data_IF_224308246372
#
_entry.id   IF_224308246372
#
_cell.length_a   1.000
_cell.length_b   1.000
_cell.length_c   1.000
_cell.angle_alpha   90.00
_cell.angle_beta   90.00
_cell.angle_gamma   90.00
#
_symmetry.space_group_name_H-M   'P 1'
#
loop_
_entity.id
_entity.type
_entity.pdbx_description
1 polymer ?
#
# COMPACT_ATOMS: atom_id res chain seq x y z
N UNK A 1 -23.92 -76.75 13.37
CA UNK A 1 -23.20 -75.90 12.46
C UNK A 1 -22.99 -74.64 12.60
N UNK A 2 -22.03 -73.75 13.53
CA UNK A 2 -22.10 -72.51 13.43
C UNK A 2 -21.15 -72.02 12.40
N UNK A 3 -21.92 -71.05 11.76
CA UNK A 3 -20.97 -70.09 10.74
C UNK A 3 -20.15 -69.30 11.42
N UNK A 4 -18.49 -69.21 11.74
CA UNK A 4 -17.92 -68.19 12.37
C UNK A 4 -18.14 -66.82 11.09
N UNK A 5 -18.37 -65.54 11.55
CA UNK A 5 -18.54 -64.16 10.95
C UNK A 5 -16.67 -63.50 10.91
N UNK A 6 -16.09 -63.59 10.40
CA UNK A 6 -15.29 -63.09 10.06
C UNK A 6 -15.11 -61.59 9.51
N UNK A 7 -15.65 -60.85 10.52
CA UNK A 7 -15.04 -59.60 10.81
C UNK A 7 -13.88 -59.08 10.20
N UNK A 8 -13.47 -58.47 8.59
CA UNK A 8 -12.07 -57.73 8.74
C UNK A 8 -12.15 -56.88 9.03
N UNK A 9 -12.12 -56.03 9.69
CA UNK A 9 -11.49 -54.29 10.03
C UNK A 9 -10.63 -54.04 9.10
N UNK A 10 -10.70 -53.57 8.04
CA UNK A 10 -9.59 -52.65 7.00
C UNK A 10 -9.83 -51.31 7.60
N UNK A 11 -8.59 -50.83 8.57
CA UNK A 11 -8.32 -50.04 9.01
C UNK A 11 -7.78 -49.03 8.04
N UNK A 12 -8.93 -48.13 7.70
CA UNK A 12 -8.52 -47.12 6.16
C UNK A 12 -7.75 -45.96 7.38
N UNK A 13 -6.45 -46.11 7.43
CA UNK A 13 -5.56 -45.13 7.72
C UNK A 13 -5.89 -43.98 6.66
N UNK A 14 -6.71 -43.44 7.50
CA UNK A 14 -6.62 -41.39 6.69
C UNK A 14 -5.83 -41.03 7.12
N UNK A 15 -4.37 -41.08 5.92
CA UNK A 15 -3.50 -39.36 6.22
C UNK A 15 -4.33 -38.74 5.74
N UNK A 16 -4.83 -37.70 7.09
CA UNK A 16 -5.29 -36.43 6.17
C UNK A 16 -3.60 -35.69 6.31
N UNK A 17 -3.47 -35.60 5.12
CA UNK A 17 -2.09 -34.59 4.87
C UNK A 17 -2.37 -33.35 5.60
N UNK A 18 -1.24 -33.08 6.25
CA UNK A 18 -0.92 -31.84 7.35
C UNK A 18 -0.86 -30.95 6.21
N UNK A 19 -2.34 -30.46 5.75
CA UNK A 19 -2.56 -29.10 5.23
C UNK A 19 -1.65 -28.18 5.70
N UNK A 20 -0.70 -27.68 4.85
CA UNK A 20 0.47 -26.64 6.02
C UNK A 20 -0.92 -25.46 6.28
N UNK A 21 -1.04 -25.21 7.10
CA UNK A 21 -2.28 -24.32 8.02
C UNK A 21 -1.97 -22.92 6.87
N UNK A 22 -2.77 -22.40 5.87
CA UNK A 22 -2.30 -21.67 5.61
C UNK A 22 -3.72 -20.33 6.02
N UNK A 23 -3.86 -18.98 6.41
CA UNK A 23 -4.69 -18.31 7.23
C UNK A 23 -4.47 -17.55 5.86
N UNK A 24 -5.89 -16.99 5.55
CA UNK A 24 -6.36 -16.22 4.54
C UNK A 24 -7.43 -15.06 5.14
N UNK A 25 -7.04 -13.89 4.69
CA UNK A 25 -7.51 -12.60 5.11
C UNK A 25 -9.23 -12.44 4.47
N UNK A 26 -10.40 -12.71 4.71
CA UNK A 26 -11.61 -12.56 4.09
C UNK A 26 -11.65 -11.71 3.22
N UNK A 27 -11.64 -10.36 3.43
CA UNK A 27 -12.08 -9.30 2.35
C UNK A 27 -10.45 -9.45 1.17
N UNK A 28 -9.46 -9.21 1.27
CA UNK A 28 -8.57 -9.04 0.82
C UNK A 28 -8.23 -10.15 -0.10
N UNK A 29 -8.60 -11.48 0.40
CA UNK A 29 -7.74 -12.66 -0.04
C UNK A 29 -6.44 -13.17 -0.14
N UNK A 30 -5.59 -12.19 0.62
CA UNK A 30 -4.52 -12.59 1.46
C UNK A 30 -3.91 -13.94 2.08
N UNK A 31 -3.76 -14.67 1.28
CA UNK A 31 -2.92 -16.29 2.10
C UNK A 31 -1.88 -16.31 2.49
N UNK A 32 -1.75 -16.52 3.44
CA UNK A 32 -0.24 -16.94 3.80
C UNK A 32 0.06 -18.60 4.75
N UNK A 33 0.98 -19.46 4.44
CA UNK A 33 1.45 -20.68 4.23
C UNK A 33 2.16 -20.42 5.21
N UNK A 34 2.03 -20.63 7.01
CA UNK A 34 3.36 -20.87 7.62
C UNK A 34 4.40 -21.42 7.15
N UNK A 35 5.70 -21.52 7.25
CA UNK A 35 6.74 -21.93 7.43
C UNK A 35 7.69 -22.10 9.05
N UNK A 36 8.51 -22.68 9.14
CA UNK A 36 9.21 -22.95 10.52
C UNK A 36 10.18 -21.73 10.26
N UNK A 37 10.50 -20.53 8.97
CA UNK A 37 11.61 -19.80 8.72
C UNK A 37 10.63 -18.60 8.99
N UNK A 38 10.56 -17.93 10.24
CA UNK A 38 9.52 -16.59 10.42
C UNK A 38 10.50 -15.55 10.84
N UNK A 39 9.81 -13.95 10.34
CA UNK A 39 10.70 -12.53 10.66
C UNK A 39 9.01 -11.96 11.02
N UNK A 40 9.95 -10.97 11.77
CA UNK A 40 8.33 -10.08 12.15
C UNK A 40 8.90 -8.57 11.72
N UNK A 41 7.81 -7.73 11.42
CA UNK A 41 7.99 -6.43 11.22
C UNK A 41 6.98 -5.56 12.15
N UNK A 42 7.97 -4.27 12.69
CA UNK A 42 6.67 -4.05 13.79
C UNK A 42 6.64 -2.63 13.06
N UNK A 43 5.50 -2.81 13.14
CA UNK A 43 4.91 -1.07 12.65
C UNK A 43 4.90 -0.18 13.85
N UNK A 44 5.45 1.13 13.76
CA UNK A 44 5.10 1.94 14.71
C UNK A 44 3.35 2.90 14.33
N UNK A 45 3.72 3.27 12.71
CA UNK A 45 2.38 4.39 12.28
C UNK A 45 1.65 4.05 11.08
N UNK A 46 1.03 4.09 10.67
CA UNK A 46 0.70 3.80 9.59
C UNK A 46 -0.12 4.82 8.77
N UNK A 47 -0.39 5.43 7.42
CA UNK A 47 -1.21 6.71 7.18
C UNK A 47 -1.95 6.26 5.55
N UNK A 48 -2.81 6.42 5.96
CA UNK A 48 -3.28 6.79 4.41
C UNK A 48 -4.12 8.52 4.15
N UNK A 49 -3.99 8.64 3.04
CA UNK A 49 -3.64 9.76 2.70
C UNK A 49 -3.83 11.31 3.57
N UNK A 50 -2.75 11.10 3.89
CA UNK A 50 -2.24 12.09 5.27
C UNK A 50 -3.09 12.13 6.74
N UNK A 51 -3.71 10.86 6.74
CA UNK A 51 -4.39 10.64 8.24
C UNK A 51 -3.70 9.41 8.81
N UNK A 52 -3.54 9.47 9.85
CA UNK A 52 -3.44 8.20 10.80
C UNK A 52 -4.11 7.11 10.63
N UNK A 53 -3.97 5.58 10.33
CA UNK A 53 -5.26 4.29 10.73
C UNK A 53 -5.43 4.44 12.21
N UNK A 54 -6.84 4.47 12.51
CA UNK A 54 -7.52 4.34 13.46
C UNK A 54 -7.80 2.99 14.15
N UNK A 55 -7.56 2.91 15.55
CA UNK A 55 -8.04 1.45 15.99
C UNK A 55 -9.62 1.32 15.59
N UNK A 56 -9.53 -0.19 15.75
CA UNK A 56 -10.90 -0.99 15.12
C UNK A 56 -11.84 -0.48 14.30
N UNK A 57 -10.92 0.06 12.47
CA UNK A 57 -11.31 -0.17 11.50
C UNK A 57 -11.32 -1.17 10.68
N UNK A 58 -11.04 -1.98 11.41
CA UNK A 58 -10.79 -3.13 10.54
C UNK A 58 -9.46 -3.27 9.30
N UNK A 59 -9.02 -1.80 9.48
CA UNK A 59 -7.78 -1.76 8.20
C UNK A 59 -6.37 -3.08 8.58
N UNK A 60 -5.98 -3.57 7.02
CA UNK A 60 -4.81 -4.26 7.57
C UNK A 60 -3.71 -4.18 6.55
N UNK A 61 -2.21 -4.70 7.34
CA UNK A 61 -1.32 -4.64 6.68
C UNK A 61 -0.61 -5.62 6.51
N UNK A 62 -0.26 -5.75 5.05
CA UNK A 62 0.29 -6.79 4.59
C UNK A 62 1.35 -6.58 3.93
N UNK A 63 2.37 -7.58 4.38
CA UNK A 63 3.95 -7.78 3.96
C UNK A 63 3.50 -8.53 3.01
N UNK A 64 4.74 -8.25 1.28
CA UNK A 64 5.12 -9.10 0.23
C UNK A 64 6.28 -9.12 0.04
N UNK A 65 6.71 -10.34 -0.70
CA UNK A 65 7.80 -10.66 -1.34
C UNK A 65 7.44 -11.26 -2.91
N UNK A 66 7.49 -10.23 -3.89
CA UNK A 66 7.59 -10.87 -5.33
C UNK A 66 5.84 -10.59 -5.47
N UNK A 67 5.01 -9.79 -5.17
CA UNK A 67 3.64 -9.80 -5.16
C UNK A 67 2.48 -11.06 -4.02
N UNK A 68 3.74 -12.19 -3.62
CA UNK A 68 3.00 -12.98 -2.81
C UNK A 68 2.84 -11.99 -1.31
N UNK A 69 1.67 -12.50 -0.66
CA UNK A 69 1.73 -12.25 0.67
C UNK A 69 2.31 -13.32 1.62
N UNK A 70 3.33 -12.66 2.52
CA UNK A 70 4.01 -13.36 3.05
C UNK A 70 3.43 -13.25 4.80
N UNK A 71 2.90 -12.26 5.31
CA UNK A 71 2.34 -11.85 6.68
C UNK A 71 1.36 -11.03 6.28
N UNK A 72 0.46 -10.63 7.38
CA UNK A 72 -0.57 -9.13 7.47
C UNK A 72 -1.15 -9.33 8.94
N UNK A 73 -1.70 -8.64 9.22
CA UNK A 73 -1.90 -7.83 10.93
C UNK A 73 -3.19 -6.62 10.47
N UNK A 74 -3.86 -6.75 11.26
CA UNK A 74 -4.89 -5.50 11.57
C UNK A 74 -4.18 -4.50 12.30
N UNK A 75 -4.25 -3.28 11.97
CA UNK A 75 -3.64 -2.16 12.50
C UNK A 75 -3.78 -2.13 13.82
N UNK A 76 -2.98 -1.87 14.25
CA UNK A 76 -3.40 -1.15 15.92
C UNK A 76 -2.04 -0.24 16.38
N UNK A 77 -2.30 1.03 16.56
CA UNK A 77 -1.79 2.88 16.81
C UNK A 77 -0.87 2.39 17.85
N UNK A 78 -0.74 1.11 19.05
CA UNK A 78 0.30 1.04 19.66
C UNK A 78 1.35 0.72 19.16
N UNK A 79 1.12 -0.46 18.30
CA UNK A 79 2.42 -1.43 17.25
C UNK A 79 1.47 -2.42 16.65
N UNK A 80 1.93 -2.67 15.09
CA UNK A 80 1.02 -3.33 14.63
C UNK A 80 2.51 -4.23 14.69
N UNK A 81 2.00 -5.65 15.04
CA UNK A 81 3.14 -6.53 14.85
C UNK A 81 2.87 -7.58 13.91
N UNK A 82 3.52 -7.97 12.40
CA UNK A 82 3.05 -8.43 11.56
C UNK A 82 3.88 -9.61 11.37
N UNK A 83 3.82 -10.89 11.37
CA UNK A 83 4.15 -12.12 11.67
C UNK A 83 4.72 -12.16 10.23
N UNK A 84 5.63 -12.77 9.17
CA UNK A 84 5.97 -13.32 7.82
C UNK A 84 7.06 -14.34 8.54
N UNK A 85 6.45 -15.10 6.83
CA UNK A 85 7.42 -16.37 6.50
C UNK A 85 8.00 -16.69 5.45
N UNK A 86 8.85 -16.90 5.37
CA UNK A 86 9.62 -17.28 4.61
C UNK A 86 10.16 -18.51 3.95
N UNK A 87 11.37 -18.63 2.77
CA UNK A 87 11.60 -19.97 1.95
C UNK A 87 11.93 -21.35 3.27
N UNK A 88 11.50 -22.49 3.54
CA UNK A 88 12.27 -23.31 4.20
C UNK A 88 12.89 -24.41 3.23
N UNK A 89 13.21 -23.80 1.77
CA UNK A 89 13.65 -24.76 0.78
C UNK A 89 12.29 -25.83 -0.12
N UNK A 90 11.08 -25.24 0.77
CA UNK A 90 10.10 -26.55 -0.34
C UNK A 90 9.20 -24.98 -1.08
N UNK A 91 9.35 -23.49 -0.45
CA UNK A 91 8.53 -22.50 -0.77
C UNK A 91 9.28 -21.21 -2.09
N UNK A 92 9.27 -21.50 -3.21
CA UNK A 92 10.19 -20.88 -3.72
C UNK A 92 9.59 -19.26 -4.06
N UNK A 93 8.75 -19.09 -3.80
CA UNK A 93 7.76 -17.81 -3.64
C UNK A 93 7.62 -16.96 -2.62
N UNK A 94 9.01 -17.85 -1.46
CA UNK A 94 8.43 -16.67 -0.23
C UNK A 94 9.87 -16.40 -0.22
N UNK A 95 10.28 -15.41 0.68
CA UNK A 95 11.65 -14.72 1.00
C UNK A 95 12.79 -15.68 1.37
N UNK A 96 13.89 -15.59 0.81
CA UNK A 96 14.99 -16.02 1.51
C UNK A 96 15.65 -14.68 1.74
N UNK A 97 17.12 -15.34 3.03
CA UNK A 97 17.87 -14.37 3.78
C UNK A 97 18.22 -12.85 2.92
N UNK A 98 17.99 -11.96 3.40
CA UNK A 98 18.19 -10.67 2.70
C UNK A 98 17.09 -10.30 1.42
N UNK A 99 16.13 -11.04 1.34
CA UNK A 99 15.18 -10.49 0.46
C UNK A 99 14.29 -9.18 0.75
N UNK A 100 14.12 -8.35 -0.08
CA UNK A 100 13.57 -6.64 -0.32
C UNK A 100 11.98 -7.90 0.25
N UNK A 101 11.23 -6.73 1.29
CA UNK A 101 9.70 -6.75 1.28
C UNK A 101 9.31 -5.43 1.36
N UNK A 102 7.90 -5.66 0.75
CA UNK A 102 7.44 -4.44 0.40
C UNK A 102 5.98 -4.48 1.36
N UNK A 103 5.04 -3.47 1.24
CA UNK A 103 4.00 -3.19 1.90
C UNK A 103 2.62 -2.74 1.21
N UNK A 104 1.54 -2.81 1.81
CA UNK A 104 0.10 -2.65 1.42
C UNK A 104 -0.47 -2.71 2.72
N UNK A 105 -1.74 -1.57 2.38
CA UNK A 105 -2.86 -1.32 3.11
C UNK A 105 -3.65 -1.73 2.63
N UNK A 106 -4.54 -2.33 3.53
CA UNK A 106 -6.15 -2.52 3.07
C UNK A 106 -6.66 -1.80 3.60
N UNK A 107 -7.75 -0.76 3.03
CA UNK A 107 -8.47 0.38 3.44
C UNK A 107 -10.29 -0.03 3.38
N UNK A 108 -10.75 -0.70 4.71
CA UNK A 108 -11.80 -1.56 4.99
C UNK A 108 -12.98 -0.42 4.66
N UNK A 109 -12.90 0.55 5.02
CA UNK A 109 -13.70 1.89 4.59
C UNK A 109 -14.42 1.94 2.94
N UNK A 110 -12.87 1.78 1.93
CA UNK A 110 -13.35 2.28 0.68
C UNK A 110 -13.14 0.79 0.00
N UNK A 111 -12.88 -0.56 0.33
CA UNK A 111 -12.36 -1.96 0.34
C UNK A 111 -11.35 -1.62 -0.85
N UNK A 112 -10.67 -0.62 -0.73
CA UNK A 112 -9.40 -0.86 -1.85
C UNK A 112 -7.71 -1.39 -0.64
N UNK A 113 -7.00 -2.07 -1.63
CA UNK A 113 -5.54 -2.41 -1.35
C UNK A 113 -4.64 -1.40 -2.40
N UNK A 114 -3.63 -0.80 -1.56
CA UNK A 114 -3.12 0.36 -1.62
C UNK A 114 -1.69 0.22 -1.27
N UNK A 115 -0.58 0.07 -2.41
CA UNK A 115 0.77 0.21 -2.08
C UNK A 115 1.13 1.00 -0.60
N UNK A 116 2.30 0.64 0.12
CA UNK A 116 2.88 1.45 1.70
C UNK A 116 4.34 1.78 1.14
N UNK A 117 4.77 2.68 1.02
CA UNK A 117 5.90 3.15 1.47
C UNK A 117 6.57 3.52 2.34
N UNK A 118 7.90 3.32 3.36
CA UNK A 118 8.92 4.00 4.21
C UNK A 118 9.23 4.84 3.50
N UNK A 119 9.55 6.06 4.36
CA UNK A 119 11.11 6.73 3.73
C UNK A 119 12.06 6.66 4.28
N UNK A 120 12.17 5.79 5.94
CA UNK A 120 13.47 5.09 5.62
C UNK A 120 13.68 3.84 4.86
N UNK A 121 15.05 3.14 4.90
CA UNK A 121 15.09 1.97 4.47
C UNK A 121 14.18 0.61 5.21
N UNK A 122 13.68 -0.02 4.45
CA UNK A 122 12.73 -1.07 4.79
C UNK A 122 14.08 -2.20 5.12
N UNK A 123 14.32 -2.99 6.43
CA UNK A 123 14.72 -4.05 6.60
C UNK A 123 14.64 -5.15 5.99
N UNK A 124 15.42 -5.16 5.04
CA UNK A 124 15.52 -6.85 4.44
C UNK A 124 14.72 -8.27 5.54
N UNK A 125 14.31 -8.94 4.86
CA UNK A 125 13.91 -10.12 5.41
C UNK A 125 14.79 -11.23 5.54
N UNK A 126 15.02 -11.61 7.21
CA UNK A 126 15.80 -12.49 8.16
C UNK A 126 15.34 -12.99 8.72
N UNK A 127 15.70 -14.77 8.72
CA UNK A 127 15.11 -15.69 9.78
C UNK A 127 15.42 -15.38 10.99
N UNK A 128 14.47 -15.25 11.93
CA UNK A 128 14.09 -14.88 13.61
C UNK A 128 14.13 -13.06 13.65
N UNK A 129 14.00 -12.25 12.39
CA UNK A 129 14.30 -11.06 12.49
C UNK A 129 13.93 -10.27 13.25
N UNK A 130 13.84 -9.08 13.77
CA UNK A 130 13.16 -8.23 14.20
C UNK A 130 13.01 -6.50 13.60
N UNK A 131 12.11 -6.62 12.96
CA UNK A 131 12.57 -5.03 11.65
C UNK A 131 11.60 -4.33 12.46
N UNK A 132 12.06 -3.35 12.37
CA UNK A 132 10.77 -1.91 13.15
C UNK A 132 10.87 -1.01 11.90
N UNK A 133 10.13 -0.67 11.53
CA UNK A 133 9.67 0.33 10.48
C UNK A 133 8.71 1.43 11.26
N UNK A 134 9.11 2.19 11.92
CA UNK A 134 8.68 4.32 12.29
C UNK A 134 7.01 4.31 11.31
N UNK A 135 7.02 4.51 9.98
CA UNK A 135 5.95 5.26 9.52
C UNK A 135 6.04 4.27 7.96
N UNK A 136 4.87 4.21 7.61
CA UNK A 136 4.22 3.56 6.33
C UNK A 136 3.29 4.71 5.48
N UNK A 137 3.63 5.02 4.57
CA UNK A 137 2.82 6.06 3.81
C UNK A 137 2.16 5.26 2.96
N UNK A 138 0.46 5.44 2.99
CA UNK A 138 0.02 5.36 1.50
C UNK A 138 -0.76 6.58 1.08
N UNK A 139 -1.46 6.43 -0.56
CA UNK A 139 -2.09 7.48 -1.07
C UNK A 139 -3.47 6.46 -1.72
N UNK A 140 -3.99 6.70 -1.37
CA UNK A 140 -5.73 6.33 -2.18
C UNK A 140 -5.50 7.09 -3.72
N UNK A 141 -5.33 7.54 -4.03
CA UNK A 141 -4.87 8.54 -5.53
C UNK A 141 -3.87 8.35 -6.01
N UNK A 142 -3.59 8.18 -7.32
CA UNK A 142 -2.51 8.40 -8.54
C UNK A 142 -1.65 9.22 -7.99
N UNK A 143 -1.80 10.01 -7.46
CA UNK A 143 -0.86 10.95 -6.69
C UNK A 143 0.59 10.65 -6.37
N UNK A 144 1.46 10.90 -6.53
CA UNK A 144 2.86 10.64 -5.94
C UNK A 144 2.72 10.62 -4.19
N UNK A 145 3.63 9.86 -3.75
CA UNK A 145 3.94 10.26 -2.46
C UNK A 145 5.19 11.01 -1.96
N UNK A 146 4.81 12.74 -1.30
CA UNK A 146 6.15 13.37 -1.22
C UNK A 146 7.46 12.91 -0.46
N UNK A 147 8.55 13.52 -0.74
CA UNK A 147 9.64 13.40 0.54
C UNK A 147 9.45 13.56 1.43
N UNK A 148 8.32 13.92 2.42
CA UNK A 148 8.11 13.83 3.57
C UNK A 148 6.75 13.23 3.76
N UNK A 149 6.61 12.14 3.25
CA UNK A 149 5.07 10.95 3.01
C UNK A 149 4.34 11.33 3.31
N UNK A 150 3.62 12.68 3.21
CA UNK A 150 2.43 13.28 2.44
C UNK A 150 1.71 12.48 1.15
N UNK A 151 0.88 12.60 0.97
CA UNK A 151 0.02 12.68 -0.51
C UNK A 151 -0.16 13.63 -0.83
N UNK A 152 0.12 13.66 -2.18
CA UNK A 152 -0.22 14.81 -2.60
C UNK A 152 -1.76 14.74 -3.01
N UNK A 153 -2.51 15.31 -2.24
CA UNK A 153 -4.07 15.06 -2.27
C UNK A 153 -4.67 16.08 -3.17
N UNK A 154 -5.39 16.31 -4.06
CA UNK A 154 -5.93 17.13 -5.09
C UNK A 154 -5.03 18.44 -5.49
N UNK A 155 -3.97 18.66 -5.65
CA UNK A 155 -3.50 19.73 -6.22
C UNK A 155 -4.00 20.54 -7.28
N UNK A 156 -5.26 19.54 -7.69
CA UNK A 156 -5.95 20.73 -9.35
C UNK A 156 -5.85 22.03 -9.10
N UNK A 157 -5.24 22.82 -9.16
CA UNK A 157 -5.40 24.80 -9.29
C UNK A 157 -4.36 24.91 -7.94
N UNK A 158 -4.01 24.05 -7.45
CA UNK A 158 -2.85 24.62 -6.28
C UNK A 158 -1.26 24.23 -7.13
N UNK A 159 -0.85 24.79 -7.74
CA UNK A 159 0.47 24.22 -8.15
C UNK A 159 1.54 24.73 -7.15
N UNK A 160 0.93 25.19 -5.94
CA UNK A 160 2.23 25.81 -5.01
C UNK A 160 1.79 24.87 -3.53
N UNK A 161 1.12 23.70 -3.91
CA UNK A 161 0.84 22.91 -2.83
C UNK A 161 0.52 23.58 -1.39
N UNK A 162 -0.05 24.74 -1.05
CA UNK A 162 -0.59 25.37 0.09
C UNK A 162 -1.78 25.10 0.44
N UNK A 163 -2.59 24.13 -0.12
CA UNK A 163 -4.26 23.51 0.41
C UNK A 163 -4.97 24.64 -0.18
N UNK A 164 -4.86 25.43 -0.41
CA UNK A 164 -5.51 27.09 -0.88
C UNK A 164 -5.69 27.55 -2.58
N UNK A 165 -6.79 26.98 -3.49
CA UNK A 165 -6.79 27.44 -4.82
C UNK A 165 -6.78 28.69 -4.57
N UNK A 166 -5.95 29.83 -5.06
CA UNK A 166 -5.85 31.28 -4.69
C UNK A 166 -5.38 31.79 -5.60
N UNK A 167 -4.78 33.37 -5.83
CA UNK A 167 -4.55 34.32 -6.59
C UNK A 167 -2.92 33.90 -6.84
N UNK A 168 -2.41 33.50 -5.85
CA UNK A 168 -1.24 32.57 -6.09
C UNK A 168 -0.71 32.08 -7.06
N UNK A 169 -1.70 30.58 -6.95
CA UNK A 169 -1.52 29.70 -7.84
C UNK A 169 -2.04 30.50 -9.27
N UNK A 170 -3.00 31.10 -9.34
CA UNK A 170 -3.13 31.90 -11.08
C UNK A 170 -1.44 32.69 -11.63
N UNK A 171 -1.25 32.77 -10.74
CA UNK A 171 0.67 33.60 -10.71
C UNK A 171 1.67 32.64 -11.04
N UNK A 172 1.55 31.41 -10.65
CA UNK A 172 2.51 30.46 -10.86
C UNK A 172 2.24 29.56 -12.19
N UNK A 173 0.89 29.77 -12.42
CA UNK A 173 0.40 28.92 -13.72
C UNK A 173 0.75 30.33 -14.91
N UNK A 174 0.55 31.35 -14.63
CA UNK A 174 1.04 32.31 -15.50
C UNK A 174 2.13 32.29 -16.00
N UNK A 175 2.82 32.64 -14.90
CA UNK A 175 4.36 32.72 -14.96
C UNK A 175 4.93 31.36 -15.58
N UNK A 176 4.45 30.51 -15.64
CA UNK A 176 5.05 28.82 -16.25
C UNK A 176 4.85 29.38 -17.69
N UNK A 177 3.18 29.55 -18.06
CA UNK A 177 3.11 29.97 -19.26
C UNK A 177 3.85 30.75 -19.96
N UNK A 178 4.06 32.00 -19.30
CA UNK A 178 4.99 33.14 -20.22
C UNK A 178 6.67 32.58 -20.30
N UNK A 179 7.33 31.85 -18.82
CA UNK A 179 8.42 31.33 -19.36
C UNK A 179 8.58 30.13 -20.18
N UNK A 180 7.51 29.74 -20.52
CA UNK A 180 8.08 28.44 -21.63
C UNK A 180 8.03 28.56 -22.89
N UNK A 181 8.50 28.61 -23.54
CA UNK A 181 8.44 29.14 -24.99
C UNK A 181 7.89 27.55 -25.85
N UNK A 182 7.85 26.84 -25.07
CA UNK A 182 7.08 25.38 -25.86
C UNK A 182 6.29 24.69 -24.63
N UNK A 183 4.89 23.97 -24.98
CA UNK A 183 4.05 23.72 -23.72
C UNK A 183 4.61 22.14 -23.19
N UNK A 184 5.88 21.56 -24.08
CA UNK A 184 6.29 20.50 -23.97
C UNK A 184 7.50 19.87 -23.07
N UNK A 185 8.28 20.86 -22.93
CA UNK A 185 9.41 21.00 -22.30
C UNK A 185 9.70 21.12 -20.78
N UNK A 186 8.77 21.67 -20.70
CA UNK A 186 9.03 22.72 -18.69
C UNK A 186 8.46 21.54 -17.96
N UNK A 187 7.69 20.73 -18.14
CA UNK A 187 6.33 19.70 -17.04
C UNK A 187 7.19 18.31 -16.92
N UNK A 188 7.90 18.19 -16.85
CA UNK A 188 8.99 16.59 -16.45
C UNK A 188 7.67 15.71 -15.17
N UNK A 189 6.73 16.80 -13.86
CA UNK A 189 6.51 16.09 -13.02
C UNK A 189 5.53 17.45 -12.28
N UNK A 190 4.70 18.24 -12.35
CA UNK A 190 3.59 19.17 -12.31
C UNK A 190 2.38 19.39 -12.78
N UNK A 191 2.40 18.38 -14.32
CA UNK A 191 1.25 19.27 -15.01
C UNK A 191 0.12 18.78 -14.88
N UNK A 192 -0.53 17.95 -13.67
CA UNK A 192 -1.51 17.54 -13.56
C UNK A 192 -2.11 18.15 -12.93
N UNK A 193 -1.52 19.19 -11.67
CA UNK A 193 -1.78 20.21 -11.00
C UNK A 193 -2.67 21.64 -12.07
N UNK A 194 -2.00 21.38 -12.84
CA UNK A 194 -2.04 22.81 -13.54
C UNK A 194 -3.07 22.39 -14.92
N UNK A 195 -3.24 21.66 -15.00
CA UNK A 195 -4.05 21.10 -15.97
C UNK A 195 -5.77 21.17 -15.75
N UNK A 196 -6.86 22.30 -15.60
CA UNK A 196 -7.48 22.20 -14.91
C UNK A 196 -8.84 21.36 -15.50
N UNK A 197 -8.27 21.61 -17.52
CA UNK A 197 -9.31 21.38 -18.14
C UNK A 197 -9.28 20.07 -18.61
N UNK A 198 -8.15 19.26 -18.07
CA UNK A 198 -8.01 17.91 -18.46
C UNK A 198 -7.82 18.09 -20.06
N UNK A 199 -7.16 18.70 -21.25
CA UNK A 199 -6.87 18.69 -21.65
C UNK A 199 -5.43 18.27 -22.78
N UNK A 200 -4.83 17.92 -21.54
CA UNK A 200 -3.01 17.92 -22.17
C UNK A 200 -2.24 19.21 -22.05
N UNK A 201 -2.74 20.18 -22.23
CA UNK A 201 -2.31 21.41 -22.71
C UNK A 201 -2.23 22.54 -21.31
N UNK A 202 -1.39 22.98 -20.76
CA UNK A 202 -1.36 23.94 -19.94
C UNK A 202 -1.40 25.53 -20.40
N UNK A 203 -2.62 25.91 -20.53
CA UNK A 203 -2.49 27.56 -21.05
C UNK A 203 -3.97 28.43 -20.28
N UNK A 204 -4.21 29.18 -20.78
CA UNK A 204 -5.06 30.61 -20.61
C UNK A 204 -6.48 29.86 -20.20
N UNK A 205 -6.83 28.89 -20.65
CA UNK A 205 -7.92 27.87 -20.49
C UNK A 205 -8.25 27.22 -18.55
N UNK A 206 -6.70 27.04 -18.15
CA UNK A 206 -6.87 26.57 -17.60
C UNK A 206 -6.76 27.47 -16.05
N UNK A 207 -5.82 29.28 -16.47
CA UNK A 207 -6.32 30.05 -15.90
C UNK A 207 -7.83 30.27 -15.36
N UNK A 208 -8.54 30.32 -16.51
CA UNK A 208 -9.58 30.63 -16.80
C UNK A 208 -10.77 29.35 -15.28
N UNK A 209 -10.31 28.40 -15.98
CA UNK A 209 -10.87 27.04 -14.72
C UNK A 209 -10.46 27.22 -13.46
N UNK A 210 -9.48 27.77 -13.15
CA UNK A 210 -9.26 28.42 -11.72
C UNK A 210 -9.34 29.45 -11.34
N UNK A 211 -10.04 30.39 -12.20
CA UNK A 211 -10.88 31.58 -11.82
C UNK A 211 -12.19 31.01 -11.09
N UNK A 212 -12.55 30.14 -12.12
CA UNK A 212 -14.29 29.88 -11.95
C UNK A 212 -14.17 29.40 -10.50
N UNK A 213 -13.20 28.48 -10.27
CA UNK A 213 -13.27 27.38 -8.93
C UNK A 213 -12.98 28.69 -7.56
N UNK A 214 -12.15 30.06 -7.92
CA UNK A 214 -12.02 30.46 -7.14
C UNK A 214 -13.67 31.30 -6.68
N UNK A 215 -13.79 31.90 -7.50
CA UNK A 215 -15.02 32.85 -7.69
C UNK A 215 -16.40 31.43 -6.92
N UNK A 216 -16.20 30.60 -6.88
CA UNK A 216 -17.30 30.04 -5.86
C UNK A 216 -17.39 29.67 -4.43
N UNK A 217 -16.33 30.15 -4.05
CA UNK A 217 -16.15 30.46 -2.57
C UNK A 217 -16.24 32.13 -2.16
#
# INVERSE_FOLDING_TARGET
MLKSLTIILTLISLTIPITERGWQHPQTGWEVVTTETMSFYLIQSAFLDNAELEDGNNDVIGAFYDNQNIGWEFYNPQLTIIPTTGDNGSMPNYPYEGAPITFKIYDSSTNMIIDAISLDDIPSWHVQGFNTIRNLYSCSSEFPILDNGECMLDCIGDPNLDGLNNILDIILISDLIIECDYPFLCFENQTDCMDLNQDNIIDVLDILSLINVIQLF
#
